data_IF_054295228392
#
_entry.id   IF_054295228392
#
_cell.length_a   1.000
_cell.length_b   1.000
_cell.length_c   1.000
_cell.angle_alpha   90.00
_cell.angle_beta   90.00
_cell.angle_gamma   90.00
#
_symmetry.space_group_name_H-M   'P 1'
#
loop_
_entity.id
_entity.type
_entity.pdbx_description
1 polymer ?
#
# COMPACT_ATOMS: atom_id res chain seq x y z
N UNK A 1 -4.43 -13.88 -2.86
CA UNK A 1 -5.06 -12.50 -2.09
C UNK A 1 -3.59 -11.78 -1.04
N UNK A 2 -3.13 -10.76 -1.73
CA UNK A 2 -1.68 -9.84 -0.89
C UNK A 2 -2.18 -9.35 -0.04
N UNK A 3 -1.10 -8.80 1.08
CA UNK A 3 -0.97 -7.78 1.58
C UNK A 3 0.20 -6.71 1.64
N UNK A 4 -0.16 -5.71 1.78
CA UNK A 4 1.04 -4.20 1.47
C UNK A 4 1.98 -4.66 2.41
N UNK A 5 2.33 -4.95 3.55
CA UNK A 5 3.11 -5.49 4.37
C UNK A 5 4.37 -6.36 4.12
N UNK A 6 3.55 -7.59 3.14
CA UNK A 6 4.19 -8.88 3.05
C UNK A 6 5.26 -7.90 1.58
N UNK A 7 4.95 -6.65 0.87
CA UNK A 7 5.39 -6.44 -0.26
C UNK A 7 6.85 -5.43 0.41
N UNK A 8 6.17 -4.86 1.52
CA UNK A 8 7.36 -3.60 1.84
C UNK A 8 8.76 -4.72 2.57
N UNK A 9 9.76 -4.69 1.84
CA UNK A 9 11.23 -4.82 1.47
C UNK A 9 11.52 -5.57 0.33
N UNK A 10 10.38 -6.10 -0.45
CA UNK A 10 10.85 -7.27 -1.09
C UNK A 10 11.72 -6.33 -2.41
N UNK A 11 12.24 -7.21 -2.79
CA UNK A 11 13.54 -6.69 -4.25
C UNK A 11 12.21 -6.53 -5.43
N UNK A 12 12.62 -5.42 -6.09
CA UNK A 12 11.92 -5.30 -7.15
C UNK A 12 12.47 -5.31 -9.06
N UNK A 13 12.25 -6.61 -9.48
CA UNK A 13 13.11 -6.85 -10.66
C UNK A 13 12.29 -6.38 -11.80
N UNK A 14 13.38 -6.23 -12.11
CA UNK A 14 13.15 -5.37 -13.76
C UNK A 14 13.10 -7.17 -14.81
N UNK A 15 12.50 -6.76 -15.72
CA UNK A 15 11.90 -8.06 -17.13
C UNK A 15 14.02 -8.52 -17.58
N UNK A 16 14.67 -7.76 -17.10
CA UNK A 16 16.24 -8.20 -17.68
C UNK A 16 16.82 -8.88 -16.49
N UNK A 17 16.02 -9.17 -15.00
CA UNK A 17 16.25 -9.76 -13.78
C UNK A 17 17.60 -8.64 -13.03
N UNK A 18 17.68 -7.42 -13.74
CA UNK A 18 18.40 -6.44 -12.69
C UNK A 18 17.56 -6.25 -11.68
N UNK A 19 17.46 -6.27 -10.25
CA UNK A 19 17.14 -5.07 -9.54
C UNK A 19 17.09 -3.84 -9.53
N UNK A 20 15.84 -3.30 -9.46
CA UNK A 20 15.70 -1.88 -9.33
C UNK A 20 15.87 -1.06 -8.19
N UNK A 21 15.36 -1.88 -7.07
CA UNK A 21 15.42 -1.56 -5.47
C UNK A 21 15.13 -2.22 -5.10
N UNK A 22 14.36 -2.15 -3.63
CA UNK A 22 13.29 -3.04 -2.65
C UNK A 22 11.90 -1.91 -2.58
N UNK A 23 10.85 -2.44 -2.15
CA UNK A 23 9.86 -1.65 -2.17
C UNK A 23 10.00 -0.82 -0.68
N UNK A 24 10.10 0.31 -0.73
CA UNK A 24 9.80 1.45 0.90
C UNK A 24 8.57 1.11 1.03
N UNK A 25 7.53 1.67 0.06
CA UNK A 25 5.90 2.08 0.27
C UNK A 25 5.33 1.80 -0.88
N UNK A 26 4.03 2.12 -0.75
CA UNK A 26 2.98 1.79 -2.01
C UNK A 26 2.54 3.54 -1.59
N UNK A 27 2.13 3.65 -2.97
CA UNK A 27 1.58 4.85 -3.08
C UNK A 27 -0.28 4.41 -3.37
N UNK A 28 -1.03 5.35 -3.32
CA UNK A 28 -2.61 5.49 -3.28
C UNK A 28 -2.54 6.38 -4.08
N UNK A 29 -3.90 6.18 -4.61
CA UNK A 29 -4.38 7.54 -5.40
C UNK A 29 -5.42 8.07 -4.69
N UNK A 30 -6.30 9.43 -4.76
CA UNK A 30 -7.04 9.84 -4.33
C UNK A 30 -8.97 8.94 -3.68
N UNK A 31 -8.83 8.03 -4.33
CA UNK A 31 -9.58 6.59 -4.50
C UNK A 31 -9.12 5.06 -3.18
N UNK A 32 -8.25 5.71 -2.34
CA UNK A 32 -7.12 4.72 -1.58
C UNK A 32 -7.08 3.74 -3.16
N UNK A 33 -6.52 3.48 -4.43
CA UNK A 33 -6.44 2.52 -5.44
C UNK A 33 -5.07 2.07 -5.51
N UNK A 34 -3.81 1.23 -5.40
CA UNK A 34 -2.79 1.01 -5.42
C UNK A 34 -2.57 1.79 -6.92
N UNK A 35 -1.66 2.18 -7.05
CA UNK A 35 -1.16 3.56 -7.66
C UNK A 35 0.31 3.27 -8.30
N UNK A 36 1.64 3.57 -7.30
CA UNK A 36 2.84 3.04 -7.12
C UNK A 36 3.17 2.20 -6.30
N UNK A 37 4.80 1.47 -7.05
CA UNK A 37 5.40 0.83 -5.89
C UNK A 37 6.44 2.23 -5.76
N UNK A 38 6.47 2.52 -4.07
CA UNK A 38 8.10 3.14 -4.12
C UNK A 38 9.01 2.69 -3.63
N UNK A 39 10.19 2.72 -4.04
CA UNK A 39 11.38 2.49 -4.20
C UNK A 39 12.16 2.94 -3.32
N UNK A 40 13.39 2.26 -2.53
CA UNK A 40 13.93 2.62 -1.42
C UNK A 40 15.93 3.78 -2.40
N UNK A 41 15.82 3.77 -3.51
CA UNK A 41 16.94 4.21 -3.89
C UNK A 41 16.72 5.76 -3.34
N UNK A 42 18.16 6.27 -2.69
CA UNK A 42 18.34 7.33 -2.38
C UNK A 42 18.45 8.34 -3.74
N UNK A 43 17.49 9.73 -3.18
CA UNK A 43 18.39 10.34 -4.00
C UNK A 43 18.88 11.61 -3.45
N UNK A 44 19.53 12.84 -3.90
CA UNK A 44 20.35 13.77 -2.77
C UNK A 44 19.12 14.29 -2.58
N UNK A 45 19.33 14.95 -1.72
CA UNK A 45 18.57 15.50 -0.10
C UNK A 45 17.03 14.88 0.05
N UNK A 46 16.94 13.58 -0.48
CA UNK A 46 15.50 13.18 0.08
C UNK A 46 14.22 14.11 -0.22
N UNK A 47 14.22 15.21 -1.79
CA UNK A 47 13.43 15.82 -1.91
C UNK A 47 12.67 14.82 -2.94
N UNK A 48 12.91 13.57 -3.59
CA UNK A 48 12.19 13.10 -4.18
C UNK A 48 12.56 11.34 -4.50
N UNK A 49 11.37 10.54 -4.47
CA UNK A 49 11.50 9.34 -4.63
C UNK A 49 11.82 8.53 -6.13
N UNK A 50 11.80 7.50 -6.26
CA UNK A 50 11.81 6.44 -7.30
C UNK A 50 10.50 5.87 -7.33
N UNK A 51 9.96 5.58 -8.35
CA UNK A 51 8.81 4.73 -7.90
C UNK A 51 8.34 4.37 -9.47
N UNK A 52 7.80 3.24 -9.48
CA UNK A 52 7.10 2.45 -10.52
C UNK A 52 5.55 2.10 -10.35
N UNK A 53 5.27 2.58 -11.77
CA UNK A 53 3.38 2.31 -11.99
C UNK A 53 2.63 0.75 -11.34
N UNK A 54 1.84 1.10 -10.84
CA UNK A 54 1.45 -0.36 -10.48
C UNK A 54 0.92 -1.09 -11.66
N UNK A 55 0.87 -0.46 -12.24
CA UNK A 55 -0.08 -1.47 -13.90
C UNK A 55 1.26 -1.98 -14.68
N UNK A 56 2.41 -1.58 -14.36
CA UNK A 56 3.50 -2.09 -14.81
C UNK A 56 4.31 -3.26 -13.77
N UNK A 57 3.65 -3.42 -12.92
CA UNK A 57 4.14 -5.06 -12.31
C UNK A 57 3.25 -5.71 -12.83
N UNK A 58 4.16 -7.49 -13.33
CA UNK A 58 3.73 -8.47 -13.73
C UNK A 58 3.51 -9.71 -13.20
N UNK A 59 4.28 -9.69 -11.76
CA UNK A 59 3.68 -10.45 -10.74
C UNK A 59 4.13 -9.92 -9.53
N UNK A 60 3.62 -10.62 -8.54
CA UNK A 60 4.07 -10.21 -6.84
C UNK A 60 3.90 -11.72 -6.26
N UNK A 61 5.33 -12.24 -6.17
CA UNK A 61 5.98 -13.28 -5.81
C UNK A 61 6.47 -13.11 -4.35
N UNK A 62 6.19 -14.31 -3.75
CA UNK A 62 6.60 -14.56 -2.73
C UNK A 62 8.17 -13.59 -1.93
N UNK A 63 8.96 -13.79 -2.67
CA UNK A 63 10.47 -13.30 -2.45
C UNK A 63 10.57 -12.12 -3.25
N UNK A 64 9.89 -12.09 -4.08
CA UNK A 64 10.06 -10.65 -5.35
C UNK A 64 8.98 -9.94 -5.55
N UNK A 65 8.79 -8.54 -5.94
CA UNK A 65 8.06 -7.93 -7.48
C UNK A 65 8.81 -8.20 -8.50
N UNK A 66 8.27 -8.65 -9.60
CA UNK A 66 8.70 -8.34 -11.04
C UNK A 66 8.19 -7.56 -11.79
N UNK A 67 8.37 -6.41 -12.27
CA UNK A 67 7.80 -5.55 -13.42
C UNK A 67 8.03 -5.59 -14.49
N UNK A 68 6.97 -5.25 -15.56
CA UNK A 68 7.50 -5.52 -17.54
C UNK A 68 8.44 -4.83 -17.36
N UNK A 69 8.53 -5.55 -18.67
CA UNK A 69 9.74 -5.18 -19.23
C UNK A 69 9.64 -3.08 -20.31
N UNK A 70 8.19 -2.90 -20.29
CA UNK A 70 7.59 -1.82 -20.49
C UNK A 70 8.04 -0.46 -19.21
N UNK A 71 8.31 -0.95 -18.16
CA UNK A 71 8.09 -0.27 -16.79
C UNK A 71 9.24 0.47 -17.01
N UNK A 72 9.23 1.84 -16.63
CA UNK A 72 9.69 2.91 -16.77
C UNK A 72 10.10 3.51 -15.07
N UNK A 73 10.96 3.77 -14.74
CA UNK A 73 11.69 4.96 -13.34
C UNK A 73 11.05 5.67 -13.17
N UNK A 74 9.86 6.37 -12.54
CA UNK A 74 9.79 7.31 -12.43
C UNK A 74 10.47 8.56 -11.31
N UNK A 75 10.14 9.59 -10.75
CA UNK A 75 11.15 10.30 -10.06
C UNK A 75 10.07 11.18 -9.61
N UNK A 76 9.06 11.18 -8.45
CA UNK A 76 7.83 11.97 -8.09
C UNK A 76 9.12 12.61 -7.04
N UNK A 77 8.57 14.01 -6.64
CA UNK A 77 9.23 14.64 -5.61
C UNK A 77 8.02 14.64 -4.59
N UNK A 78 8.64 14.73 -3.40
CA UNK A 78 7.96 14.00 -2.20
C UNK A 78 6.50 14.58 -1.69
N UNK A 79 6.66 16.25 -2.07
CA UNK A 79 5.43 16.86 -1.77
C UNK A 79 4.57 16.61 -2.77
N UNK A 80 4.58 15.56 -3.88
CA UNK A 80 3.26 15.52 -4.46
C UNK A 80 2.68 13.48 -4.19
N UNK A 81 3.72 13.31 -3.42
CA UNK A 81 3.22 11.92 -2.34
C UNK A 81 2.37 12.02 -1.57
N UNK A 82 1.07 11.86 -1.89
CA UNK A 82 -0.11 12.34 -0.83
C UNK A 82 -0.44 11.47 0.16
N UNK A 83 -0.63 10.46 -0.65
CA UNK A 83 -1.13 9.29 0.12
C UNK A 83 -0.52 7.89 0.21
N UNK A 84 0.39 7.66 0.98
CA UNK A 84 0.53 6.15 1.30
C UNK A 84 0.75 5.64 2.35
N UNK A 85 0.79 4.03 2.08
CA UNK A 85 1.08 3.11 3.37
C UNK A 85 1.32 3.38 4.42
N UNK A 86 3.12 4.24 4.12
CA UNK A 86 3.46 4.51 5.65
C UNK A 86 4.17 6.05 5.76
N UNK A 87 4.77 6.32 4.77
CA UNK A 87 5.90 7.56 4.63
C UNK A 87 4.99 8.85 4.00
N UNK A 88 4.15 8.65 3.30
CA UNK A 88 3.50 10.30 3.01
C UNK A 88 3.24 11.37 3.31
N UNK A 89 2.68 11.50 2.81
CA UNK A 89 1.74 13.00 3.91
C UNK A 89 0.47 12.64 4.40
N UNK A 90 -0.70 11.61 3.82
CA UNK A 90 -1.26 11.20 4.34
C UNK A 90 -1.39 9.41 4.72
N UNK A 91 -1.06 8.77 5.42
CA UNK A 91 -0.67 7.17 5.48
C UNK A 91 -1.39 6.76 5.81
N UNK A 92 -1.69 5.45 5.25
CA UNK A 92 -3.26 4.47 5.27
C UNK A 92 -2.75 3.73 6.91
N UNK A 93 -1.71 3.64 7.23
CA UNK A 93 -1.23 2.55 8.35
C UNK A 93 -1.83 3.28 9.26
N UNK A 94 -2.79 3.11 10.56
CA UNK A 94 -2.99 3.93 11.67
C UNK A 94 -4.29 4.73 11.24
N UNK A 95 -5.27 4.52 9.87
CA UNK A 95 -5.86 5.81 9.70
C UNK A 95 -7.35 4.82 10.58
N UNK A 96 -8.39 5.56 11.21
CA UNK A 96 -8.97 4.56 11.48
C UNK A 96 -10.14 4.37 10.57
N UNK A 97 -10.81 3.25 10.82
CA UNK A 97 -11.78 3.03 9.62
C UNK A 97 -13.36 2.71 10.20
N UNK A 98 -14.51 3.60 9.63
CA UNK A 98 -15.69 3.96 9.94
C UNK A 98 -16.99 3.16 9.65
N UNK A 99 -17.73 2.28 9.93
CA UNK A 99 -18.92 2.15 9.39
C UNK A 99 -19.85 2.91 8.72
N UNK A 100 -20.86 2.98 7.97
CA UNK A 100 -21.57 4.17 7.07
C UNK A 100 -22.55 4.80 8.62
N UNK A 101 -22.76 3.86 9.38
CA UNK A 101 -23.76 4.56 10.70
C UNK A 101 -22.28 5.61 11.66
N UNK A 102 -21.10 5.63 11.24
CA UNK A 102 -19.70 6.57 11.97
C UNK A 102 -19.56 5.74 13.22
N UNK A 103 -19.75 4.65 13.66
CA UNK A 103 -18.79 4.09 14.35
C UNK A 103 -17.20 3.65 13.59
N UNK A 104 -16.20 3.77 14.67
CA UNK A 104 -14.86 2.88 14.47
C UNK A 104 -14.50 1.52 14.45
N UNK A 105 -14.63 0.95 13.86
CA UNK A 105 -14.31 -0.47 13.91
C UNK A 105 -12.59 -0.63 14.45
N UNK A 106 -11.74 0.39 13.79
CA UNK A 106 -10.47 -0.04 14.08
C UNK A 106 -9.84 0.58 13.60
N UNK A 107 -8.18 0.56 13.96
CA UNK A 107 -6.86 1.69 12.88
C UNK A 107 -6.58 0.43 11.84
N UNK A 108 -6.53 0.94 10.88
CA UNK A 108 -5.39 0.09 9.84
C UNK A 108 -4.06 -0.19 10.17
N UNK A 109 -4.18 -1.65 10.17
CA UNK A 109 -2.47 -1.97 10.59
C UNK A 109 -2.12 -3.04 9.00
N UNK A 110 -2.79 -3.28 8.50
CA UNK A 110 -2.13 -3.83 7.06
C UNK A 110 -3.97 -3.69 5.83
N UNK A 111 -3.42 -3.98 4.33
CA UNK A 111 -4.41 -3.88 3.82
C UNK A 111 -3.88 -4.91 2.47
N UNK A 112 -5.38 -5.73 2.01
CA UNK A 112 -5.05 -6.83 1.31
C UNK A 112 -5.89 -6.34 -0.38
N UNK A 113 -5.54 -7.20 -1.14
CA UNK A 113 -5.11 -6.39 -2.40
C UNK A 113 -5.75 -8.07 -3.44
N UNK A 114 -5.91 -8.22 -4.64
CA UNK A 114 -5.87 -8.84 -5.44
C UNK A 114 -4.51 -8.97 -6.42
N UNK A 115 -3.32 -9.51 -6.48
CA UNK A 115 -2.31 -9.03 -7.36
C UNK A 115 -2.56 -10.04 -8.39
N UNK A 116 -1.69 -9.40 -9.66
CA UNK A 116 -1.41 -8.44 -10.11
C UNK A 116 -2.20 -7.53 -10.54
N UNK A 117 -3.02 -7.82 -10.81
CA UNK A 117 -4.72 -7.01 -11.68
C UNK A 117 -5.83 -5.98 -11.04
N UNK A 118 -5.46 -6.43 -9.64
CA UNK A 118 -6.48 -5.63 -8.67
C UNK A 118 -5.38 -4.42 -7.92
N UNK A 119 -6.46 -3.36 -8.57
CA UNK A 119 -5.61 -1.91 -7.31
C UNK A 119 -6.67 -1.72 -6.58
N UNK A 120 -7.73 -2.07 -6.06
CA UNK A 120 -8.67 -1.79 -5.29
C UNK A 120 -8.24 -2.90 -3.80
N UNK A 121 -8.48 -2.38 -2.35
CA UNK A 121 -8.41 -2.44 -1.35
C UNK A 121 -9.49 -3.70 -1.15
N UNK A 122 -9.38 -5.27 -1.06
CA UNK A 122 -10.43 -5.65 -0.53
C UNK A 122 -10.26 -5.85 0.58
N UNK A 123 -9.71 -5.66 1.51
CA UNK A 123 -10.19 -5.75 3.16
C UNK A 123 -8.93 -5.09 3.58
N UNK A 124 -9.01 -4.95 5.45
CA UNK A 124 -8.63 -4.47 6.21
C UNK A 124 -7.85 -5.48 6.93
N UNK A 125 -6.39 -5.19 7.53
CA UNK A 125 -6.21 -5.46 8.57
C UNK A 125 -6.42 -4.77 10.03
N UNK A 126 -7.25 -4.67 10.84
CA UNK A 126 -7.46 -3.92 12.04
C UNK A 126 -6.85 -3.81 13.40
N UNK A 127 -6.78 -2.90 14.21
CA UNK A 127 -6.24 -3.00 15.37
C UNK A 127 -7.30 -2.32 16.01
N UNK A 128 -7.86 -2.92 17.51
CA UNK A 128 -8.69 -2.42 17.85
C UNK A 128 -8.35 -1.07 18.54
N UNK A 129 -7.57 -0.19 18.67
CA UNK A 129 -7.49 0.65 19.19
C UNK A 129 -6.24 0.24 20.53
N UNK A 130 -5.88 1.07 21.61
CA UNK A 130 -4.68 1.10 22.38
C UNK A 130 -5.03 -0.72 23.65
N UNK A 131 -6.45 -0.55 23.87
CA UNK A 131 -6.39 -1.45 25.01
C UNK A 131 -6.25 -2.84 24.14
N UNK A 132 -7.29 -3.03 23.21
CA UNK A 132 -7.64 -4.33 21.96
C UNK A 132 -6.25 -5.08 21.60
N UNK A 133 -5.20 -4.39 21.34
CA UNK A 133 -3.87 -4.63 20.60
C UNK A 133 -3.27 -5.43 21.30
N UNK A 134 -2.96 -5.53 23.33
CA UNK A 134 -2.80 -6.51 23.90
C UNK A 134 -3.36 -7.57 24.24
N UNK A 135 -4.85 -7.80 24.10
CA UNK A 135 -5.49 -9.14 24.42
C UNK A 135 -5.86 -9.42 23.15
N UNK A 136 -6.29 -9.10 21.93
CA UNK A 136 -6.76 -9.30 20.94
C UNK A 136 -6.38 -9.50 19.31
N UNK A 137 -5.10 -8.84 19.34
CA UNK A 137 -4.20 -8.44 18.61
C UNK A 137 -5.21 -8.32 17.35
N UNK A 138 -5.01 -8.31 16.01
CA UNK A 138 -5.23 -8.03 14.70
C UNK A 138 -6.43 -8.55 14.01
N UNK A 139 -7.39 -7.64 14.01
CA UNK A 139 -9.11 -8.03 13.01
C UNK A 139 -8.62 -8.28 12.15
N UNK A 140 -9.10 -8.99 10.95
CA UNK A 140 -9.55 -8.97 9.67
C UNK A 140 -10.57 -9.08 9.57
N UNK A 141 -11.05 -7.59 8.74
CA UNK A 141 -11.68 -6.95 7.69
C UNK A 141 -12.12 -7.21 6.40
N UNK A 142 -13.01 -8.10 5.83
CA UNK A 142 -12.82 -8.44 4.34
C UNK A 142 -14.17 -7.83 3.58
N UNK A 143 -13.62 -6.97 2.71
CA UNK A 143 -14.83 -5.81 2.22
C UNK A 143 -15.72 -6.78 1.23
N UNK A 144 -16.87 -7.04 1.15
CA UNK A 144 -17.53 -7.52 -0.22
C UNK A 144 -17.32 -7.08 -1.67
N UNK A 145 -17.31 -7.44 -2.55
CA UNK A 145 -17.59 -7.19 -3.81
C UNK A 145 -18.66 -5.86 -3.95
N UNK A 146 -17.90 -4.51 -4.71
CA UNK A 146 -18.96 -3.63 -4.34
C UNK A 146 -19.82 -3.03 -3.31
N UNK A 147 -19.14 -3.25 -2.41
CA UNK A 147 -19.68 -2.63 -0.76
C UNK A 147 -18.58 -1.30 -0.79
N UNK A 148 -19.55 -0.23 -0.32
CA UNK A 148 -19.07 1.17 0.39
C UNK A 148 -19.62 0.84 1.73
N UNK A 149 -19.11 -0.15 2.41
CA UNK A 149 -19.70 -0.83 3.84
C UNK A 149 -18.69 0.02 5.03
N UNK A 150 -17.69 0.51 4.41
CA UNK A 150 -16.47 1.02 5.37
C UNK A 150 -15.69 2.46 4.75
N UNK A 151 -15.72 3.54 5.37
CA UNK A 151 -14.83 4.57 5.34
C UNK A 151 -13.82 4.96 5.98
N UNK A 152 -12.51 5.14 5.42
CA UNK A 152 -11.09 6.00 6.17
C UNK A 152 -11.36 7.09 6.49
N UNK A 153 -11.32 7.46 7.71
CA UNK A 153 -10.94 8.80 8.72
C UNK A 153 -9.83 9.01 8.04
N UNK A 154 -9.42 10.23 6.92
CA UNK A 154 -8.27 10.77 6.79
C UNK A 154 -8.36 12.25 7.52
N UNK A 155 -7.91 12.56 8.06
CA UNK A 155 -6.82 14.09 8.50
C UNK A 155 -6.47 14.99 8.21
#
# INVERSE_FOLDING_TARGET
MQNVQHLIGLPVLLANGRQAGRVQDIGFDEFWRLSCIILDKRIWFRKAVYAVDWSDVAACGDDALVVSARAVLRKIPRHRLLRTFQTGIVKLKELPVYTVEGRELGRVADVYFRSPEGTQIIGYELTDGFLADVFEGRRRLILPEGSEGVSLGEN
#
